data_IF_126113514732
#
_entry.id   IF_126113514732
#
_cell.length_a   1.000
_cell.length_b   1.000
_cell.length_c   1.000
_cell.angle_alpha   90.00
_cell.angle_beta   90.00
_cell.angle_gamma   90.00
#
_symmetry.space_group_name_H-M   'P 1'
#
loop_
_entity.id
_entity.type
_entity.pdbx_description
1 polymer ?
#
# COMPACT_ATOMS: atom_id res chain seq x y z
N UNK A 1 -0.85 6.95 -27.12
CA UNK A 1 -1.60 7.57 -26.12
C UNK A 1 -3.25 7.77 -26.81
N UNK A 2 -3.39 7.51 -27.88
CA UNK A 2 -4.94 8.10 -28.27
C UNK A 2 -5.91 7.23 -27.10
N UNK A 3 -5.96 6.08 -26.90
CA UNK A 3 -6.66 5.84 -26.24
C UNK A 3 -6.85 6.49 -24.64
N UNK A 4 -5.24 6.61 -23.94
CA UNK A 4 -5.78 7.48 -22.40
C UNK A 4 -5.88 8.75 -22.96
N UNK A 5 -6.49 10.02 -24.18
CA UNK A 5 -6.85 11.13 -24.27
C UNK A 5 -8.50 10.57 -24.55
N UNK A 6 -9.14 9.51 -25.35
CA UNK A 6 -10.24 8.96 -25.29
C UNK A 6 -10.99 8.72 -24.12
N UNK A 7 -10.36 8.24 -23.02
CA UNK A 7 -10.82 7.67 -21.83
C UNK A 7 -11.35 9.08 -20.65
N UNK A 8 -10.26 9.94 -21.41
CA UNK A 8 -10.42 11.02 -20.05
C UNK A 8 -11.57 11.74 -20.77
N UNK A 9 -11.67 12.05 -22.25
CA UNK A 9 -13.00 12.39 -23.19
C UNK A 9 -14.29 12.06 -22.38
N UNK A 10 -14.38 10.40 -22.19
CA UNK A 10 -15.77 9.61 -22.33
C UNK A 10 -15.86 10.30 -20.62
N UNK A 11 -14.99 10.33 -20.05
CA UNK A 11 -15.40 9.97 -18.40
C UNK A 11 -15.69 11.45 -18.16
N UNK A 12 -15.31 12.77 -19.01
CA UNK A 12 -15.67 13.72 -18.27
C UNK A 12 -14.75 14.27 -17.59
N UNK A 13 -13.03 13.61 -17.42
CA UNK A 13 -12.35 13.52 -16.61
C UNK A 13 -11.47 14.96 -16.14
N UNK A 14 -11.48 15.35 -14.99
CA UNK A 14 -10.31 16.37 -14.80
C UNK A 14 -9.06 16.44 -13.75
N UNK A 15 -8.11 16.80 -14.29
CA UNK A 15 -6.55 16.54 -13.64
C UNK A 15 -6.59 16.94 -11.85
N UNK A 16 -6.30 15.96 -11.77
CA UNK A 16 -5.86 16.10 -10.04
C UNK A 16 -4.78 15.90 -9.24
N UNK A 17 -4.24 16.97 -9.01
CA UNK A 17 -2.50 17.09 -8.79
C UNK A 17 -1.74 17.29 -9.28
N UNK A 18 -0.58 15.76 -9.02
CA UNK A 18 0.17 15.45 -9.87
C UNK A 18 0.23 14.97 -11.12
N UNK A 19 1.23 15.12 -11.83
CA UNK A 19 1.05 15.02 -13.14
C UNK A 19 0.46 13.78 -13.77
N UNK A 20 -0.15 13.45 -14.69
CA UNK A 20 -0.89 12.31 -14.97
C UNK A 20 -1.91 11.45 -14.36
N UNK A 21 -2.94 12.17 -12.77
CA UNK A 21 -3.85 11.68 -12.59
C UNK A 21 -5.16 12.51 -13.19
N UNK A 22 -6.34 11.91 -12.81
CA UNK A 22 -7.83 12.44 -13.37
C UNK A 22 -8.02 11.65 -12.92
N UNK A 23 -9.94 12.76 -12.30
CA UNK A 23 -10.97 12.01 -12.05
C UNK A 23 -12.09 12.76 -12.76
N UNK A 24 -13.02 11.29 -12.98
CA UNK A 24 -13.73 11.59 -14.09
C UNK A 24 -15.12 10.84 -13.56
N UNK A 25 -16.35 11.02 -13.91
CA UNK A 25 -17.68 10.04 -14.03
C UNK A 25 -17.43 8.18 -14.32
N UNK A 26 -17.69 7.65 -13.62
CA UNK A 26 -17.79 6.62 -14.27
C UNK A 26 -18.83 6.07 -15.96
N UNK A 27 -18.18 5.57 -16.70
CA UNK A 27 -19.46 6.02 -17.50
C UNK A 27 -19.64 3.97 -17.52
N UNK A 28 -19.92 2.86 -16.45
CA UNK A 28 -20.49 1.78 -15.98
C UNK A 28 -21.63 2.31 -15.43
N UNK A 29 -21.76 3.24 -14.63
CA UNK A 29 -23.05 3.60 -13.59
C UNK A 29 -23.29 5.23 -14.24
N UNK A 30 -24.95 5.43 -13.98
CA UNK A 30 -25.49 6.57 -13.95
C UNK A 30 -24.66 7.52 -13.02
N UNK A 31 -23.50 8.02 -12.61
CA UNK A 31 -22.93 8.98 -11.69
C UNK A 31 -23.03 10.50 -11.54
N UNK A 32 -23.13 10.51 -10.54
CA UNK A 32 -23.49 11.99 -9.93
C UNK A 32 -22.34 13.00 -9.61
N UNK A 33 -21.29 12.47 -9.22
CA UNK A 33 -20.11 12.96 -8.72
C UNK A 33 -18.70 11.98 -9.24
N UNK A 34 -17.58 12.72 -9.48
CA UNK A 34 -16.25 11.85 -9.69
C UNK A 34 -15.99 10.49 -9.13
N UNK A 35 -16.31 9.05 -9.45
CA UNK A 35 -16.15 7.98 -9.24
C UNK A 35 -14.94 7.80 -9.76
N UNK A 36 -14.95 7.91 -11.00
CA UNK A 36 -13.45 6.96 -11.56
C UNK A 36 -12.03 7.90 -11.60
N UNK A 37 -11.07 7.35 -11.21
CA UNK A 37 -10.08 6.95 -10.69
C UNK A 37 -8.92 6.85 -12.33
N UNK A 38 -8.56 7.63 -13.12
CA UNK A 38 -7.65 7.61 -14.19
C UNK A 38 -6.11 7.78 -13.87
N UNK A 39 -5.42 6.83 -14.33
CA UNK A 39 -3.91 7.61 -13.89
C UNK A 39 -2.86 6.75 -14.62
N UNK A 40 -1.97 7.12 -15.79
CA UNK A 40 -1.37 7.37 -16.54
C UNK A 40 0.17 6.96 -15.86
N UNK A 41 0.57 5.78 -15.75
CA UNK A 41 1.49 5.22 -15.36
C UNK A 41 2.91 4.68 -16.19
N UNK A 42 3.71 4.90 -16.37
CA UNK A 42 5.11 4.23 -17.79
C UNK A 42 3.96 3.86 -18.85
N UNK A 43 3.87 2.76 -19.14
CA UNK A 43 3.39 2.06 -20.32
C UNK A 43 1.41 1.51 -20.06
N UNK A 44 1.34 2.07 -18.88
CA UNK A 44 -0.42 1.62 -18.54
C UNK A 44 -0.99 2.40 -18.24
N UNK A 45 -2.49 2.41 -18.50
CA UNK A 45 -3.90 3.18 -18.06
C UNK A 45 -4.09 2.24 -16.58
N UNK A 46 -4.57 3.14 -15.68
CA UNK A 46 -5.04 1.89 -14.02
C UNK A 46 -6.34 3.30 -14.39
N UNK A 47 -7.41 2.15 -14.41
CA UNK A 47 -8.42 3.06 -13.93
C UNK A 47 -8.99 1.73 -12.36
N UNK A 48 -9.92 2.75 -11.72
CA UNK A 48 -10.89 2.27 -10.30
C UNK A 48 -11.75 3.49 -10.09
N UNK A 49 -13.04 2.25 -10.33
CA UNK A 49 -13.87 3.30 -9.70
C UNK A 49 -14.27 2.96 -8.29
N UNK A 50 -14.68 4.10 -7.29
CA UNK A 50 -14.72 4.27 -5.87
C UNK A 50 -16.33 3.43 -5.89
N UNK A 51 -16.97 3.26 -6.49
CA UNK A 51 -18.20 2.81 -6.07
C UNK A 51 -18.49 1.18 -6.80
N UNK A 52 -17.38 0.54 -6.73
CA UNK A 52 -17.28 -0.76 -7.31
C UNK A 52 -17.80 -1.20 -8.70
N UNK A 53 -17.72 -0.50 -9.77
CA UNK A 53 -17.74 -1.16 -11.12
C UNK A 53 -16.48 -2.41 -11.34
N UNK A 54 -16.75 -3.30 -12.03
CA UNK A 54 -15.65 -4.19 -12.96
C UNK A 54 -15.06 -3.25 -13.76
N UNK A 55 -13.84 -3.61 -13.64
CA UNK A 55 -13.02 -3.29 -14.99
C UNK A 55 -13.65 -3.41 -16.29
N UNK A 56 -14.13 -5.23 -16.68
CA UNK A 56 -14.83 -5.40 -17.57
C UNK A 56 -16.32 -4.44 -18.08
N UNK A 57 -16.67 -4.00 -17.29
CA UNK A 57 -18.09 -3.22 -17.42
C UNK A 57 -17.27 -1.84 -17.68
N UNK A 58 -16.19 -1.06 -17.32
CA UNK A 58 -16.06 0.11 -17.21
C UNK A 58 -15.23 -0.19 -18.71
N UNK A 59 -14.68 -0.83 -19.26
CA UNK A 59 -13.70 -1.19 -21.06
C UNK A 59 -15.08 -1.43 -21.86
N UNK A 60 -15.90 -2.16 -21.67
CA UNK A 60 -17.25 -2.39 -22.58
C UNK A 60 -17.83 -0.49 -22.55
N UNK A 61 -18.10 -0.16 -22.01
CA UNK A 61 -18.93 1.39 -21.51
C UNK A 61 -17.60 2.34 -22.06
N UNK A 62 -16.60 1.95 -22.09
CA UNK A 62 -15.58 3.05 -22.92
C UNK A 62 -15.68 2.24 -24.19
N UNK A 63 -15.97 1.37 -24.65
CA UNK A 63 -15.76 0.45 -26.02
C UNK A 63 -14.03 0.23 -26.56
N UNK A 64 -13.59 0.27 -25.16
CA UNK A 64 -12.05 -0.20 -25.60
C UNK A 64 -11.78 -1.62 -24.78
N UNK A 65 -10.41 -2.63 -25.29
CA UNK A 65 -10.37 -3.62 -25.06
C UNK A 65 -9.64 -3.66 -23.81
N UNK A 66 -9.51 -4.50 -22.78
CA UNK A 66 -8.12 -4.59 -21.87
C UNK A 66 -6.84 -4.48 -22.44
N UNK A 67 -6.62 -4.92 -23.03
CA UNK A 67 -5.14 -4.84 -24.01
C UNK A 67 -4.89 -3.29 -24.15
N UNK A 68 -5.93 -2.40 -24.34
CA UNK A 68 -5.76 -1.18 -25.07
C UNK A 68 -5.09 -0.16 -23.75
N UNK A 69 -5.46 -0.76 -22.54
CA UNK A 69 -4.81 -0.35 -21.19
C UNK A 69 -3.68 -0.41 -21.64
N UNK A 70 -2.87 -0.85 -22.16
CA UNK A 70 -1.47 -1.25 -22.20
C UNK A 70 -0.59 -0.93 -23.39
N UNK A 71 0.41 -0.06 -23.31
CA UNK A 71 1.44 0.13 -24.24
C UNK A 71 1.50 -1.15 -25.00
N UNK A 72 1.80 -1.25 -26.81
CA UNK A 72 1.38 -2.38 -27.39
C UNK A 72 3.33 -2.75 -27.14
N UNK A 73 3.74 -3.79 -26.91
CA UNK A 73 5.26 -4.80 -26.67
C UNK A 73 5.71 -4.82 -27.85
N UNK A 74 6.84 -4.24 -27.99
CA UNK A 74 7.75 -4.28 -28.99
C UNK A 74 8.55 -5.53 -28.75
N UNK A 75 8.20 -6.66 -29.65
CA UNK A 75 9.15 -8.27 -30.06
C UNK A 75 10.02 -8.60 -28.62
N UNK A 76 10.70 -7.38 -28.39
CA UNK A 76 12.03 -7.68 -27.71
C UNK A 76 12.34 -7.91 -26.53
N UNK A 77 10.69 -7.57 -26.15
CA UNK A 77 10.52 -7.74 -24.65
C UNK A 77 9.71 -8.79 -23.79
N UNK A 78 9.43 -10.08 -25.31
CA UNK A 78 8.46 -11.31 -24.79
C UNK A 78 9.60 -12.12 -23.88
N UNK A 79 10.86 -12.33 -24.15
CA UNK A 79 11.41 -13.05 -23.37
C UNK A 79 11.59 -12.53 -22.04
N UNK A 80 11.24 -11.61 -21.40
CA UNK A 80 10.95 -11.01 -19.95
C UNK A 80 10.59 -11.60 -18.79
N UNK A 81 10.93 -12.65 -18.52
CA UNK A 81 10.45 -13.34 -16.87
C UNK A 81 9.57 -11.74 -16.31
N UNK A 82 8.62 -12.19 -15.78
CA UNK A 82 7.63 -11.05 -15.20
C UNK A 82 8.27 -10.44 -13.90
N UNK A 83 8.75 -9.76 -14.05
CA UNK A 83 9.78 -8.37 -13.50
C UNK A 83 8.36 -8.23 -12.13
N UNK A 84 8.60 -8.81 -10.99
CA UNK A 84 7.38 -7.68 -10.32
C UNK A 84 7.84 -6.28 -10.02
N UNK A 85 6.57 -5.75 -10.63
CA UNK A 85 6.50 -4.06 -11.34
C UNK A 85 6.23 -3.83 -9.35
N UNK A 86 6.62 -3.97 -8.76
CA UNK A 86 6.73 -3.45 -7.40
C UNK A 86 7.27 -2.41 -7.85
N UNK A 87 6.93 -1.36 -8.41
CA UNK A 87 7.60 0.13 -8.25
C UNK A 87 8.33 0.03 -6.47
N UNK A 88 9.57 0.23 -6.13
CA UNK A 88 10.16 0.28 -4.90
C UNK A 88 10.03 1.78 -4.65
N UNK A 89 8.52 2.08 -3.86
CA UNK A 89 7.76 3.58 -3.51
C UNK A 89 9.31 3.22 -2.41
N UNK A 90 10.17 3.76 -2.36
CA UNK A 90 10.99 3.77 -1.27
C UNK A 90 10.04 4.45 0.16
N UNK A 91 9.82 3.27 0.77
CA UNK A 91 8.38 3.77 1.54
C UNK A 91 9.58 4.53 2.96
N UNK A 92 9.45 5.60 3.03
CA UNK A 92 10.30 6.38 3.52
C UNK A 92 9.86 5.75 5.22
N UNK A 93 10.53 5.23 5.78
CA UNK A 93 10.55 4.65 6.97
C UNK A 93 10.36 5.94 8.15
N UNK A 94 9.66 6.21 8.82
CA UNK A 94 9.35 7.08 9.75
C UNK A 94 10.29 6.83 11.13
N UNK A 95 11.13 7.34 11.80
CA UNK A 95 11.27 7.28 12.81
C UNK A 95 10.59 7.18 13.56
N UNK A 96 10.95 6.14 15.11
CA UNK A 96 9.81 7.05 16.34
C UNK A 96 9.84 8.12 16.53
N UNK A 97 9.30 9.08 17.36
CA UNK A 97 9.38 10.26 18.44
C UNK A 97 8.98 9.82 19.22
N UNK A 98 10.01 10.43 20.41
CA UNK A 98 10.05 9.68 21.95
C UNK A 98 9.50 11.12 22.68
N UNK A 99 8.38 10.96 23.56
CA UNK A 99 8.35 11.88 24.68
C UNK A 99 9.55 12.22 25.30
N UNK A 100 9.32 13.24 26.36
CA UNK A 100 10.50 13.47 27.96
C UNK A 100 10.56 12.47 28.41
N UNK A 101 9.42 11.45 28.40
CA UNK A 101 9.46 10.62 29.40
C UNK A 101 10.05 9.03 28.67
N UNK A 102 10.45 9.33 27.41
CA UNK A 102 11.02 8.45 26.26
C UNK A 102 10.10 7.26 25.45
N UNK A 103 9.20 7.49 26.24
CA UNK A 103 7.74 6.84 25.27
C UNK A 103 7.57 7.58 24.03
N UNK A 104 7.70 5.92 23.31
CA UNK A 104 7.18 6.36 21.87
C UNK A 104 6.10 7.12 21.44
N UNK A 105 5.73 8.08 20.10
CA UNK A 105 4.97 8.46 19.77
C UNK A 105 5.11 8.58 18.41
N UNK A 106 3.50 8.19 18.14
CA UNK A 106 3.63 7.98 16.25
C UNK A 106 1.84 8.48 16.07
N UNK A 107 1.46 9.00 14.84
CA UNK A 107 0.19 9.16 14.33
C UNK A 107 -0.06 8.15 14.14
N UNK A 108 -1.40 7.89 14.43
CA UNK A 108 -2.79 6.90 14.14
C UNK A 108 -3.91 7.27 13.25
N UNK A 109 -3.88 6.53 12.22
CA UNK A 109 -4.67 6.82 11.36
C UNK A 109 -5.54 6.12 11.54
N UNK A 110 -5.78 5.36 12.64
CA UNK A 110 -7.20 5.15 13.06
C UNK A 110 -7.99 5.77 13.92
N UNK A 111 -6.93 6.50 15.04
CA UNK A 111 -7.51 7.74 15.63
C UNK A 111 -7.36 9.52 15.05
N UNK A 112 -7.00 9.27 14.11
CA UNK A 112 -6.37 10.51 13.51
C UNK A 112 -5.86 11.81 14.22
N UNK A 113 -4.84 11.12 15.34
CA UNK A 113 -4.03 11.64 16.61
C UNK A 113 -2.56 11.46 16.83
N UNK A 114 -1.77 11.85 17.12
CA UNK A 114 -0.86 11.30 17.79
C UNK A 114 -1.01 10.29 19.30
N UNK A 115 -0.89 9.08 19.05
CA UNK A 115 -0.84 8.30 20.07
C UNK A 115 0.79 8.24 20.91
N UNK A 116 0.45 7.31 22.19
CA UNK A 116 1.42 7.13 23.18
C UNK A 116 1.63 5.97 23.25
N UNK A 117 2.98 5.35 22.99
CA UNK A 117 3.26 4.14 23.80
C UNK A 117 2.47 3.88 25.41
N UNK A 118 2.13 2.94 25.42
CA UNK A 118 1.36 2.34 26.70
C UNK A 118 2.00 1.07 27.19
N UNK A 119 2.55 0.19 26.07
CA UNK A 119 3.42 -1.32 26.40
C UNK A 119 3.93 -1.33 25.27
N UNK A 120 5.43 -1.92 25.28
CA UNK A 120 6.41 -2.34 24.54
C UNK A 120 6.27 -3.71 24.65
N UNK A 121 5.83 -4.57 23.46
CA UNK A 121 6.12 -6.01 23.47
C UNK A 121 7.70 -6.10 22.88
N UNK A 122 8.55 -7.53 23.22
CA UNK A 122 9.56 -7.49 22.70
C UNK A 122 9.58 -8.84 21.74
N UNK A 123 9.64 -8.71 20.34
CA UNK A 123 10.28 -10.18 20.04
C UNK A 123 11.22 -11.02 19.96
N UNK A 124 11.75 -11.84 20.12
CA UNK A 124 13.46 -12.84 20.01
C UNK A 124 13.13 -13.41 19.33
N UNK A 125 14.59 -13.50 18.40
CA UNK A 125 14.51 -14.60 17.55
C UNK A 125 15.03 -15.92 18.30
N UNK A 126 15.37 -17.02 17.87
CA UNK A 126 15.84 -18.21 17.80
C UNK A 126 16.44 -18.19 19.37
N UNK A 127 17.58 -17.26 18.85
CA UNK A 127 19.25 -17.29 19.40
C UNK A 127 18.81 -15.96 21.08
N UNK A 128 17.59 -15.88 21.12
CA UNK A 128 16.93 -14.96 22.22
C UNK A 128 17.38 -13.70 21.97
N UNK A 129 17.68 -13.15 20.99
CA UNK A 129 17.94 -11.64 20.78
C UNK A 129 16.95 -11.05 20.31
N UNK A 130 16.61 -9.74 20.73
CA UNK A 130 15.47 -8.83 20.09
C UNK A 130 15.50 -8.98 18.84
N UNK A 131 14.97 -8.83 17.95
CA UNK A 131 14.87 -8.98 16.31
C UNK A 131 14.25 -7.64 16.23
N UNK A 132 13.00 -7.29 17.05
CA UNK A 132 12.10 -6.04 16.43
C UNK A 132 11.11 -6.04 17.89
N UNK A 133 10.20 -4.75 17.70
CA UNK A 133 9.77 -4.38 18.89
C UNK A 133 7.72 -4.36 18.60
N UNK A 134 6.72 -4.28 19.05
CA UNK A 134 5.15 -4.06 18.95
C UNK A 134 5.26 -3.32 19.58
N UNK A 135 4.79 -1.65 19.39
CA UNK A 135 4.10 -0.69 20.31
C UNK A 135 3.02 -1.20 20.73
N UNK A 136 2.24 -0.75 21.61
CA UNK A 136 0.91 -0.91 21.57
C UNK A 136 0.74 0.83 21.98
N UNK A 137 -0.44 1.25 21.67
CA UNK A 137 -0.89 2.51 22.27
C UNK A 137 -1.97 2.57 22.73
N UNK A 138 -2.37 3.95 23.67
CA UNK A 138 -3.57 4.65 23.97
C UNK A 138 -3.92 6.17 23.07
N UNK A 139 -5.06 5.71 22.43
CA UNK A 139 -5.98 5.11 22.46
C UNK A 139 -5.31 3.35 22.06
N UNK A 140 -6.36 2.40 22.09
CA UNK A 140 -5.52 1.42 21.44
C UNK A 140 -5.35 1.15 19.80
N UNK A 141 -4.26 1.46 19.49
CA UNK A 141 -3.27 1.12 18.22
C UNK A 141 -2.27 0.18 18.63
N UNK A 142 -1.71 -0.44 17.13
CA UNK A 142 -0.17 -1.35 17.27
C UNK A 142 0.75 -0.94 15.96
N UNK A 143 1.89 -0.90 16.58
CA UNK A 143 2.70 -0.18 15.73
C UNK A 143 4.49 -0.97 15.95
N UNK A 144 4.71 -2.09 14.45
CA UNK A 144 5.71 -2.76 14.61
C UNK A 144 6.90 -1.95 14.96
N UNK A 145 8.14 -1.80 15.20
CA UNK A 145 9.09 -0.96 15.12
C UNK A 145 10.95 -1.66 15.16
N UNK A 146 11.76 -1.72 14.51
CA UNK A 146 12.71 -2.23 14.30
C UNK A 146 13.59 -1.89 15.75
N UNK A 147 14.32 -2.49 15.91
CA UNK A 147 15.57 -2.10 17.39
C UNK A 147 16.56 -0.44 16.84
N UNK A 148 16.45 0.06 15.60
CA UNK A 148 16.66 1.44 15.91
C UNK A 148 15.87 2.07 15.71
N UNK A 149 14.63 2.21 16.20
CA UNK A 149 13.46 3.23 16.10
C UNK A 149 12.91 3.40 15.03
N UNK A 150 12.54 2.65 13.81
CA UNK A 150 12.01 2.71 12.61
C UNK A 150 10.50 2.01 12.64
N UNK A 151 9.51 2.59 12.73
CA UNK A 151 8.30 2.14 12.26
C UNK A 151 7.76 1.43 11.23
N UNK A 152 8.62 0.14 10.89
CA UNK A 152 8.10 -0.88 9.76
C UNK A 152 9.28 -1.68 9.95
N UNK A 153 8.54 -2.97 9.79
CA UNK A 153 9.32 -4.40 9.95
C UNK A 153 9.48 -4.68 8.34
N UNK A 154 9.19 -4.42 7.39
CA UNK A 154 8.72 -5.08 6.21
C UNK A 154 9.80 -5.97 5.63
N UNK A 155 10.76 -5.73 6.29
CA UNK A 155 12.10 -6.41 5.33
C UNK A 155 12.77 -7.17 6.88
N UNK A 156 12.09 -7.66 7.78
CA UNK A 156 12.27 -8.58 8.62
C UNK A 156 11.58 -9.60 8.88
N UNK A 157 11.88 -10.87 9.13
CA UNK A 157 11.25 -11.41 9.53
C UNK A 157 10.39 -11.46 10.66
N UNK A 158 9.36 -12.14 10.15
CA UNK A 158 7.97 -12.09 11.32
C UNK A 158 8.05 -13.71 12.20
N UNK A 159 8.28 -13.10 13.31
CA UNK A 159 8.32 -14.34 14.76
C UNK A 159 7.23 -14.16 15.25
N UNK A 160 6.89 -15.57 15.77
CA UNK A 160 5.84 -15.67 17.18
C UNK A 160 6.40 -15.03 18.26
N UNK A 161 5.58 -14.59 18.88
CA UNK A 161 5.83 -13.79 20.41
C UNK A 161 6.21 -14.89 21.27
N UNK A 162 7.39 -14.75 22.08
CA UNK A 162 7.75 -15.81 22.75
C UNK A 162 8.30 -16.85 22.15
N UNK A 163 9.41 -16.31 21.20
CA UNK A 163 9.71 -17.81 20.47
C UNK A 163 10.64 -18.65 20.98
N UNK A 164 11.56 -18.48 21.50
CA UNK A 164 12.26 -19.54 22.79
C UNK A 164 11.43 -20.05 23.20
N UNK A 165 10.75 -19.35 24.19
CA UNK A 165 9.82 -20.39 24.85
C UNK A 165 8.67 -21.25 24.47
N UNK A 166 8.15 -20.88 23.31
CA UNK A 166 7.57 -21.77 22.36
C UNK A 166 8.55 -23.02 21.87
N UNK A 167 9.72 -22.72 21.26
CA UNK A 167 10.57 -23.44 20.55
C UNK A 167 10.99 -24.77 21.72
N UNK A 168 11.25 -23.95 23.04
CA UNK A 168 11.33 -24.61 24.11
C UNK A 168 10.12 -26.04 24.63
N UNK A 169 9.08 -25.26 24.20
CA UNK A 169 8.08 -26.37 25.09
C UNK A 169 7.36 -27.46 24.11
N UNK A 170 8.05 -27.17 22.59
CA UNK A 170 8.07 -27.82 21.25
C UNK A 170 9.51 -29.60 21.95
N UNK A 171 10.24 -29.04 22.34
CA UNK A 171 11.09 -29.94 22.66
C UNK A 171 10.62 -30.80 23.82
N UNK A 172 10.42 -30.37 25.24
CA UNK A 172 9.60 -30.54 25.81
C UNK A 172 8.59 -31.91 25.73
N UNK A 173 7.58 -32.01 24.90
CA UNK A 173 7.00 -32.51 24.37
C UNK A 173 7.33 -33.96 24.14
#
# INVERSE_FOLDING_TARGET
>A
MQVFNLIISKALAKPIGTSGRFSGLCPAHDDKSPSLSITLENDRILLYCHTGCNIDNICISLGIEKTDLFVPIDEKQINRVPVPQKVENKHKRKKAQKNTNGLVVFFSSKHQKNVTESVRYSYFNADGKTAYYVIRSDPKDFRPMTTDGYLDIKEMERLPYRLPELLQGVKDS
#
